data_IF_168371920008
#
_entry.id   IF_168371920008
#
_cell.length_a   1.000
_cell.length_b   1.000
_cell.length_c   1.000
_cell.angle_alpha   90.00
_cell.angle_beta   90.00
_cell.angle_gamma   90.00
#
_symmetry.space_group_name_H-M   'P 1'
#
loop_
_entity.id
_entity.type
_entity.pdbx_description
1 polymer ?
#
# COMPACT_ATOMS: atom_id res chain seq x y z
N UNK A 1 5.27 27.65 -7.05
CA UNK A 1 4.27 26.91 -7.08
C UNK A 1 3.65 26.49 -6.50
N UNK A 2 2.66 26.43 -5.89
CA UNK A 2 2.06 25.29 -5.48
C UNK A 2 0.62 24.14 -5.75
N UNK A 3 0.72 23.34 -5.85
CA UNK A 3 -0.60 22.73 -6.23
C UNK A 3 -0.71 21.97 -5.20
N UNK A 4 -2.30 21.84 -4.86
CA UNK A 4 -3.24 21.57 -3.97
C UNK A 4 -4.24 20.37 -4.50
N UNK A 5 -4.34 19.58 -4.12
CA UNK A 5 -5.37 18.28 -4.56
C UNK A 5 -6.14 17.86 -3.24
N UNK A 6 -7.22 17.59 -3.26
CA UNK A 6 -8.45 17.20 -2.05
C UNK A 6 -8.60 15.89 -2.33
N UNK A 7 -8.59 15.61 -1.49
CA UNK A 7 -8.69 13.73 -0.98
C UNK A 7 -9.97 13.33 -1.70
N UNK A 8 -10.46 14.08 -1.48
CA UNK A 8 -12.39 13.85 -2.26
C UNK A 8 -12.19 13.31 -3.62
N UNK A 9 -11.27 14.08 -3.72
CA UNK A 9 -11.13 13.77 -5.49
C UNK A 9 -10.38 13.41 -6.00
N UNK A 10 -9.08 12.21 -5.01
CA UNK A 10 -8.25 11.01 -5.30
C UNK A 10 -9.16 9.64 -4.69
N UNK A 11 -10.52 10.00 -4.25
CA UNK A 11 -10.76 8.32 -3.85
C UNK A 11 -11.11 7.89 -4.92
N UNK A 12 -10.78 6.37 -4.77
CA UNK A 12 -11.07 5.18 -5.91
C UNK A 12 -12.10 4.13 -5.44
N UNK A 13 -12.67 3.73 -6.42
CA UNK A 13 -13.61 2.64 -5.66
C UNK A 13 -14.91 2.86 -5.13
N UNK A 14 -15.43 2.72 -4.52
CA UNK A 14 -17.00 2.82 -3.63
C UNK A 14 -16.26 2.55 -2.05
N UNK A 15 -14.94 2.86 -1.55
CA UNK A 15 -14.60 2.96 -0.14
C UNK A 15 -14.23 4.47 -0.39
N UNK A 16 -12.97 4.31 0.78
CA UNK A 16 -12.44 6.03 1.31
C UNK A 16 -10.83 5.54 1.12
N UNK A 17 -10.54 5.01 0.64
CA UNK A 17 -9.25 4.81 0.13
C UNK A 17 -9.08 5.92 -1.50
N UNK A 18 -7.68 6.77 -1.06
CA UNK A 18 -7.60 7.65 -2.29
C UNK A 18 -6.27 7.28 -2.90
N UNK A 19 -5.88 7.64 -4.26
CA UNK A 19 -4.71 7.41 -4.85
C UNK A 19 -4.07 8.47 -5.14
N UNK A 20 -2.97 9.25 -4.99
CA UNK A 20 -2.55 10.38 -5.71
C UNK A 20 -1.25 9.54 -6.61
N UNK A 21 -1.27 9.87 -8.07
CA UNK A 21 0.04 9.91 -8.66
C UNK A 21 0.96 11.11 -9.38
N UNK A 22 1.48 11.19 -8.62
CA UNK A 22 2.69 12.76 -8.43
C UNK A 22 3.03 13.03 -9.98
N UNK A 23 2.65 12.24 -10.94
CA UNK A 23 2.71 12.72 -12.01
C UNK A 23 2.16 14.05 -12.81
N UNK A 24 0.82 13.88 -12.23
CA UNK A 24 0.22 14.54 -12.83
C UNK A 24 0.15 16.05 -11.95
N UNK A 25 0.44 16.10 -10.95
CA UNK A 25 1.09 16.82 -9.90
C UNK A 25 2.54 18.00 -9.98
N UNK A 26 3.83 17.26 -10.74
CA UNK A 26 4.84 17.59 -10.58
C UNK A 26 5.38 17.12 -9.51
N UNK A 27 4.78 16.07 -8.41
CA UNK A 27 5.72 15.62 -7.39
C UNK A 27 6.07 14.40 -7.83
N UNK A 28 7.44 13.43 -6.74
CA UNK A 28 8.01 12.37 -7.24
C UNK A 28 7.39 11.46 -6.70
N UNK A 29 6.88 11.07 -5.92
CA UNK A 29 6.04 9.91 -5.39
C UNK A 29 4.34 10.22 -5.80
N UNK A 30 4.23 8.84 -5.30
CA UNK A 30 2.88 8.41 -5.57
C UNK A 30 2.54 8.06 -4.28
N UNK A 31 0.92 7.91 -3.74
CA UNK A 31 0.55 6.97 -2.00
C UNK A 31 -0.93 6.60 -3.23
N UNK A 32 -1.10 5.20 -2.15
CA UNK A 32 -2.37 5.43 -1.39
C UNK A 32 -2.75 5.81 0.23
N UNK A 33 -3.50 6.25 0.41
CA UNK A 33 -4.26 6.55 1.32
C UNK A 33 -5.59 5.63 2.19
N UNK A 34 -5.02 4.42 2.18
CA UNK A 34 -5.65 3.58 2.72
C UNK A 34 -6.72 3.39 3.73
N UNK A 35 -8.01 3.02 3.63
CA UNK A 35 -9.32 3.30 4.67
C UNK A 35 -9.60 1.88 4.30
N UNK A 36 -9.26 0.72 5.09
CA UNK A 36 -9.91 -0.74 4.65
C UNK A 36 -10.45 -0.75 6.07
N UNK A 37 -11.54 -1.73 6.01
CA UNK A 37 -12.04 -2.29 7.01
C UNK A 37 -11.67 -3.59 6.83
N UNK A 38 -11.97 -4.48 8.52
CA UNK A 38 -11.23 -6.10 8.46
C UNK A 38 -11.11 -6.85 7.17
N UNK A 39 -10.24 -7.48 6.96
CA UNK A 39 -10.14 -8.45 5.93
C UNK A 39 -9.93 -7.85 3.93
N UNK A 40 -10.05 -6.21 4.68
CA UNK A 40 -9.90 -6.10 2.95
C UNK A 40 -8.21 -5.81 3.04
N UNK A 41 -7.57 -5.64 1.72
CA UNK A 41 -6.75 -5.13 1.41
C UNK A 41 -6.41 -5.42 -0.56
N UNK A 42 -5.19 -5.42 -0.45
CA UNK A 42 -4.94 -5.86 -2.20
C UNK A 42 -4.30 -6.93 -2.43
N UNK A 43 -4.47 -7.67 -3.66
CA UNK A 43 -3.72 -8.89 -3.84
C UNK A 43 -2.34 -9.30 -4.16
N UNK A 44 -1.63 -10.41 -3.59
CA UNK A 44 -0.32 -10.23 -3.87
C UNK A 44 -0.06 -9.82 -5.37
N UNK A 45 1.15 -8.05 -5.16
CA UNK A 45 1.82 -8.09 -6.24
C UNK A 45 3.24 -7.38 -6.18
N UNK A 46 3.97 -6.34 -6.82
CA UNK A 46 5.23 -6.06 -6.86
C UNK A 46 4.96 -4.64 -7.59
N UNK A 47 6.17 -4.75 -7.31
CA UNK A 47 6.80 -2.67 -7.88
C UNK A 47 8.18 -2.77 -8.27
N UNK A 48 8.56 -2.36 -9.40
CA UNK A 48 10.29 -2.38 -9.50
C UNK A 48 10.93 -1.19 -8.37
N UNK A 49 10.01 -0.37 -7.76
CA UNK A 49 10.66 0.42 -6.85
C UNK A 49 9.98 0.18 -5.41
N UNK A 50 10.93 1.06 -4.12
CA UNK A 50 10.12 0.99 -3.32
C UNK A 50 9.08 1.14 -2.76
N UNK A 51 8.71 1.00 -1.99
CA UNK A 51 7.30 1.36 -1.16
C UNK A 51 6.98 1.55 0.39
N UNK A 52 7.17 1.91 0.97
CA UNK A 52 7.28 2.78 2.22
C UNK A 52 5.49 2.70 3.07
N UNK A 53 5.29 2.16 3.89
CA UNK A 53 3.75 2.09 4.71
C UNK A 53 3.86 2.81 6.07
N UNK A 54 3.16 4.01 6.13
CA UNK A 54 3.17 4.55 7.71
C UNK A 54 1.22 4.20 8.08
N UNK A 55 1.42 3.33 9.31
CA UNK A 55 0.15 2.91 10.02
C UNK A 55 -0.45 3.93 10.47
N UNK A 56 -1.09 4.50 10.30
CA UNK A 56 -1.78 6.12 10.99
C UNK A 56 -2.82 5.17 11.82
N UNK A 57 -3.56 3.98 11.73
CA UNK A 57 -4.72 3.61 13.01
C UNK A 57 -4.79 1.84 12.32
N UNK A 58 -5.00 1.49 13.38
CA UNK A 58 -5.63 -0.21 13.49
C UNK A 58 -4.20 -0.67 12.74
N UNK A 59 -4.71 -2.24 12.17
CA UNK A 59 -3.60 -3.32 12.41
C UNK A 59 -3.76 -3.81 10.64
N UNK A 60 -2.63 -4.46 10.60
CA UNK A 60 -2.74 -5.24 9.08
C UNK A 60 -1.69 -6.45 9.15
N UNK A 61 -2.19 -7.52 8.85
CA UNK A 61 -1.25 -8.87 8.41
C UNK A 61 -0.42 -8.57 7.61
N UNK A 62 0.99 -8.52 6.94
CA UNK A 62 1.63 -8.79 6.31
C UNK A 62 2.33 -9.91 5.30
N UNK A 63 1.60 -9.87 4.49
CA UNK A 63 2.33 -11.23 3.98
C UNK A 63 3.42 -10.73 2.39
N UNK A 64 4.55 -11.50 2.52
CA UNK A 64 5.77 -11.40 1.21
C UNK A 64 6.47 -12.60 1.19
N UNK A 65 7.39 -12.60 0.02
CA UNK A 65 8.56 -14.05 0.53
C UNK A 65 9.33 -13.79 1.77
N UNK A 66 9.28 -12.60 2.28
CA UNK A 66 9.90 -12.40 3.70
C UNK A 66 9.12 -13.74 5.04
N UNK A 67 8.16 -13.62 4.64
CA UNK A 67 7.12 -14.17 5.47
C UNK A 67 5.87 -13.66 5.88
N UNK A 68 5.09 -13.95 7.23
CA UNK A 68 4.55 -12.90 7.93
C UNK A 68 4.82 -12.00 8.91
N UNK A 69 4.17 -10.56 8.85
CA UNK A 69 4.00 -10.09 10.26
C UNK A 69 2.85 -9.01 10.53
N UNK A 70 2.48 -8.93 11.67
CA UNK A 70 1.57 -8.33 12.11
C UNK A 70 2.46 -6.38 12.38
N UNK A 71 1.45 -5.50 11.93
CA UNK A 71 1.43 -4.27 12.32
C UNK A 71 0.68 -3.24 12.78
N UNK A 72 1.00 -2.46 12.95
CA UNK A 72 -0.05 -1.41 14.27
C UNK A 72 0.55 0.02 14.06
N UNK A 73 -0.45 0.88 14.50
CA UNK A 73 -0.25 1.92 14.69
C UNK A 73 0.83 2.62 14.83
N UNK A 74 1.96 3.52 14.68
CA UNK A 74 3.21 4.02 14.57
C UNK A 74 4.11 3.01 13.59
N UNK A 75 3.71 2.05 13.40
CA UNK A 75 4.74 1.38 12.53
C UNK A 75 5.19 1.90 11.23
N UNK A 76 6.59 1.74 10.80
CA UNK A 76 6.61 1.96 9.62
C UNK A 76 7.60 0.49 8.87
N UNK A 77 7.38 0.21 7.37
CA UNK A 77 7.55 -0.52 6.73
C UNK A 77 8.08 -0.54 4.92
N UNK A 78 9.22 -1.00 5.08
CA UNK A 78 9.84 -0.76 4.03
C UNK A 78 9.33 -1.86 3.18
N UNK A 79 8.78 -1.84 1.99
CA UNK A 79 8.59 -3.06 1.19
C UNK A 79 9.98 -2.85 0.33
N UNK A 80 11.00 -3.33 -0.16
CA UNK A 80 11.88 -3.11 -1.55
C UNK A 80 11.67 -3.49 -2.43
N UNK A 81 12.20 -2.78 -3.82
CA UNK A 81 11.93 -2.95 -4.90
C UNK A 81 12.09 -4.61 -5.58
N UNK A 82 11.04 -5.01 -6.03
CA UNK A 82 11.00 -6.23 -6.41
C UNK A 82 9.97 -7.27 -5.42
N UNK A 83 9.86 -6.89 -4.56
CA UNK A 83 9.69 -7.87 -3.43
C UNK A 83 8.11 -8.28 -3.45
N UNK A 84 7.42 -9.03 -3.50
CA UNK A 84 6.09 -9.65 -3.84
C UNK A 84 5.43 -9.45 -2.60
N UNK A 85 4.25 -8.64 -2.19
CA UNK A 85 3.83 -8.57 -1.18
C UNK A 85 2.58 -8.13 -1.28
N UNK A 86 1.12 -8.24 -0.20
CA UNK A 86 -0.13 -8.17 0.24
C UNK A 86 -0.23 -8.24 1.74
N UNK A 87 -1.39 -7.37 1.92
CA UNK A 87 -1.17 -7.17 2.98
C UNK A 87 -3.25 -7.66 3.34
N UNK A 88 -3.38 -7.47 4.77
CA UNK A 88 -5.06 -7.25 5.04
C UNK A 88 -5.23 -6.56 6.31
N UNK A 89 -6.14 -5.70 6.67
CA UNK A 89 -6.56 -4.74 7.62
C UNK A 89 -6.96 -6.01 8.43
N UNK A 90 -6.51 -6.27 9.75
CA UNK A 90 -6.96 -7.18 10.56
C UNK A 90 -7.45 -6.62 12.20
N UNK A 91 -8.30 -6.83 12.28
CA UNK A 91 -9.03 -6.09 14.06
C UNK A 91 -10.55 -5.57 13.90
N UNK A 92 -11.12 -5.34 14.39
CA UNK A 92 -12.42 -4.08 14.62
C UNK A 92 -12.40 -3.07 13.86
N UNK A 93 -11.14 -2.57 14.34
CA UNK A 93 -10.64 -0.99 14.27
C UNK A 93 -10.35 -1.24 12.84
N UNK A 94 -10.95 0.40 11.94
CA UNK A 94 -10.03 0.26 10.60
C UNK A 94 -9.15 0.80 10.38
N UNK A 95 -8.01 0.09 9.35
CA UNK A 95 -6.38 0.48 9.07
C UNK A 95 -6.41 1.30 7.89
N UNK A 96 -6.09 2.42 8.59
CA UNK A 96 -5.27 3.85 7.94
C UNK A 96 -3.90 3.59 7.71
N UNK A 97 -3.37 3.66 6.16
CA UNK A 97 -1.77 3.47 6.49
C UNK A 97 -1.60 4.48 4.76
N UNK A 98 -0.28 5.26 4.95
CA UNK A 98 -0.03 5.74 4.03
C UNK A 98 1.00 4.68 3.13
N UNK A 99 0.32 4.24 2.02
CA UNK A 99 1.37 3.60 1.23
C UNK A 99 2.43 4.37 -0.04
N UNK A 100 3.66 4.36 0.17
CA UNK A 100 4.30 5.71 -0.73
C UNK A 100 5.24 4.68 -1.13
N UNK A 101 5.12 5.11 -2.67
CA UNK A 101 5.46 5.12 -3.53
C UNK A 101 6.67 6.00 -4.37
N UNK A 102 7.57 5.16 -4.63
CA UNK A 102 9.27 6.15 -4.81
C UNK A 102 9.34 6.25 -6.39
N UNK A 103 7.66 6.64 -7.22
CA UNK A 103 7.97 7.03 -8.22
C UNK A 103 6.73 7.49 -8.66
N UNK A 104 6.55 8.72 -9.52
CA UNK A 104 5.57 9.63 -9.95
C UNK A 104 4.46 8.71 -10.57
N UNK A 105 4.24 7.88 -10.82
CA UNK A 105 3.38 6.76 -11.51
C UNK A 105 3.62 5.37 -10.67
N UNK A 106 2.24 4.77 -10.18
CA UNK A 106 2.16 3.71 -9.85
C UNK A 106 2.14 2.78 -10.89
N UNK A 107 3.21 1.85 -10.37
CA UNK A 107 3.65 0.72 -11.52
C UNK A 107 3.32 -0.16 -11.09
N UNK A 108 2.71 -1.88 -10.94
CA UNK A 108 2.62 -2.86 -10.14
C UNK A 108 2.03 -3.78 -10.88
N UNK A 109 2.74 -5.13 -10.91
CA UNK A 109 2.28 -6.43 -11.66
C UNK A 109 1.43 -7.26 -10.53
N UNK A 110 0.00 -7.13 -10.27
CA UNK A 110 -0.70 -8.47 -10.05
C UNK A 110 -0.10 -9.84 -9.89
N UNK A 111 0.24 -10.13 -8.98
CA UNK A 111 0.77 -11.89 -9.31
C UNK A 111 0.01 -13.31 -8.86
N UNK A 112 0.25 -14.06 -8.94
CA UNK A 112 -0.47 -15.19 -8.24
C UNK A 112 -0.40 -15.39 -7.27
N UNK A 113 -1.52 -15.70 -6.93
CA UNK A 113 -1.93 -15.85 -5.20
C UNK A 113 -0.64 -16.44 -4.30
N UNK A 114 -0.97 -17.49 -4.71
CA UNK A 114 0.24 -19.11 -3.69
C UNK A 114 1.34 -18.76 -4.01
N UNK A 115 1.73 -19.08 -5.75
CA UNK A 115 3.08 -19.32 -5.84
C UNK A 115 4.33 -18.03 -5.74
N UNK A 116 3.90 -16.62 -5.91
CA UNK A 116 4.62 -15.63 -5.96
C UNK A 116 4.58 -15.42 -4.46
N UNK A 117 4.31 -15.61 -3.26
CA UNK A 117 4.45 -15.25 -1.85
C UNK A 117 5.13 -16.46 -1.03
N UNK A 118 5.44 -17.90 -2.03
CA UNK A 118 5.81 -18.64 -1.55
C UNK A 118 7.30 -17.67 -1.53
N UNK A 119 8.11 -18.31 -0.32
CA UNK A 119 9.40 -18.39 -0.07
C UNK A 119 10.03 -18.68 -1.49
N UNK A 120 10.73 -17.91 -1.68
CA UNK A 120 11.77 -18.79 -2.80
C UNK A 120 12.88 -19.48 -2.24
N UNK A 121 12.47 -20.35 -3.49
CA UNK A 121 13.24 -21.32 -2.90
C UNK A 121 14.69 -21.76 -3.27
#
# INVERSE_FOLDING_TARGET
MLVIAKEDDLRIGGGRTARFEGEAYGSGISFFHVHNTEGQGPDPHVHPYSETWVVLAGSALIRSADGEATVTEGDVVVVSAGTAHSFRAVGPEPLKMMCIHASPRIQQEVLDDTAQLTVAN
#
